data_IF_353306190429
#
_entry.id   IF_353306190429
#
_cell.length_a   1.000
_cell.length_b   1.000
_cell.length_c   1.000
_cell.angle_alpha   90.00
_cell.angle_beta   90.00
_cell.angle_gamma   90.00
#
_symmetry.space_group_name_H-M   'P 1'
#
loop_
_entity.id
_entity.type
_entity.pdbx_description
1 polymer ?
#
# COMPACT_ATOMS: atom_id res chain seq x y z
N UNK A 1 42.33 32.18 9.56
CA UNK A 1 42.05 33.08 8.31
C UNK A 1 41.59 31.95 7.33
N UNK A 2 42.59 31.31 6.43
CA UNK A 2 41.96 30.09 5.67
C UNK A 2 41.13 28.97 5.68
N UNK A 3 41.19 28.33 6.90
CA UNK A 3 40.62 27.15 7.61
C UNK A 3 39.32 27.48 8.08
N UNK A 4 38.87 28.94 8.01
CA UNK A 4 37.51 29.16 8.35
C UNK A 4 36.45 29.26 7.04
N UNK A 5 37.46 29.83 5.97
CA UNK A 5 36.66 29.74 4.49
C UNK A 5 36.26 28.77 4.13
N UNK A 6 37.11 27.91 4.11
CA UNK A 6 37.11 25.92 4.01
C UNK A 6 36.07 25.42 4.82
N UNK A 7 36.26 25.46 5.86
CA UNK A 7 34.79 24.79 7.08
C UNK A 7 33.70 25.44 6.51
N UNK A 8 33.40 27.06 6.13
CA UNK A 8 32.09 27.54 5.89
C UNK A 8 31.86 27.30 4.40
N UNK A 9 32.52 26.71 3.56
CA UNK A 9 32.63 25.98 2.20
C UNK A 9 32.22 25.00 2.24
N UNK A 10 32.70 24.05 3.34
CA UNK A 10 32.13 22.89 3.27
C UNK A 10 30.65 22.50 4.34
N UNK A 11 30.26 23.28 4.95
CA UNK A 11 28.83 23.03 5.39
C UNK A 11 27.66 23.68 4.28
N UNK A 12 28.53 24.71 3.93
CA UNK A 12 27.75 25.41 2.94
C UNK A 12 27.21 24.25 1.41
N UNK A 13 28.44 23.36 1.26
CA UNK A 13 28.09 22.18 0.35
C UNK A 13 27.17 21.00 0.93
N UNK A 14 27.19 21.06 2.23
CA UNK A 14 26.82 20.17 2.92
C UNK A 14 25.51 20.40 3.14
N UNK A 15 24.81 21.55 3.04
CA UNK A 15 23.46 22.21 2.82
C UNK A 15 22.95 22.13 2.18
N UNK A 16 23.62 22.30 0.63
CA UNK A 16 23.39 22.30 -0.66
C UNK A 16 22.53 20.73 -1.02
N UNK A 17 23.72 20.04 -0.87
CA UNK A 17 23.69 18.34 -0.79
C UNK A 17 22.66 17.45 0.35
N UNK A 18 22.34 17.96 1.13
CA UNK A 18 20.70 18.02 1.76
C UNK A 18 19.44 18.59 1.54
N UNK A 19 19.35 19.80 0.55
CA UNK A 19 19.03 20.19 0.11
C UNK A 19 18.52 19.48 -1.24
N UNK A 20 19.34 19.06 -2.18
CA UNK A 20 19.57 18.00 -3.22
C UNK A 20 18.20 16.55 -2.73
N UNK A 21 18.99 16.01 -1.47
CA UNK A 21 18.37 15.08 -1.62
C UNK A 21 16.55 14.83 -0.72
N UNK A 22 16.14 15.79 -0.61
CA UNK A 22 15.17 16.30 -0.11
C UNK A 22 14.14 16.71 -1.42
N UNK A 23 15.35 17.52 -2.41
CA UNK A 23 13.80 17.43 -3.75
C UNK A 23 14.26 16.53 -3.98
N UNK A 24 14.84 15.28 -4.04
CA UNK A 24 15.05 14.16 -5.30
C UNK A 24 14.00 13.33 -4.71
N UNK A 25 13.55 13.62 -3.26
CA UNK A 25 12.69 12.86 -2.99
C UNK A 25 11.34 13.17 -3.06
N UNK A 26 10.96 14.46 -3.12
CA UNK A 26 9.68 15.13 -3.48
C UNK A 26 9.38 15.02 -4.79
N UNK A 27 10.38 14.74 -5.57
CA UNK A 27 9.75 14.42 -7.61
C UNK A 27 9.51 13.18 -7.60
N UNK A 28 10.81 12.16 -7.04
CA UNK A 28 10.16 10.48 -6.75
C UNK A 28 8.95 10.71 -6.53
N UNK A 29 7.89 11.03 -4.99
CA UNK A 29 6.71 11.29 -4.36
C UNK A 29 6.21 11.81 -5.55
N UNK A 30 6.08 12.97 -6.36
CA UNK A 30 5.16 13.86 -7.56
C UNK A 30 4.85 12.88 -8.44
N UNK A 31 6.62 12.50 -9.29
CA UNK A 31 6.26 11.24 -10.12
C UNK A 31 5.04 10.03 -9.96
N UNK A 32 5.29 9.67 -8.81
CA UNK A 32 4.17 8.38 -8.10
C UNK A 32 2.75 9.36 -8.35
N UNK A 33 2.87 10.29 -8.11
CA UNK A 33 0.85 11.36 -7.96
C UNK A 33 0.63 11.04 -9.18
N UNK A 34 1.59 11.70 -9.69
CA UNK A 34 1.40 11.90 -11.52
C UNK A 34 0.76 10.89 -11.84
N UNK A 35 0.97 9.54 -11.73
CA UNK A 35 1.14 8.20 -12.47
C UNK A 35 -0.80 7.90 -12.01
N UNK A 36 -1.18 8.36 -10.98
CA UNK A 36 -2.46 8.49 -10.18
C UNK A 36 -3.32 9.02 -10.72
N UNK A 37 -3.44 10.19 -11.82
CA UNK A 37 -4.10 11.29 -12.38
C UNK A 37 -5.70 10.62 -12.81
N UNK A 38 -5.80 9.69 -12.93
CA UNK A 38 -7.11 9.06 -13.80
C UNK A 38 -8.40 9.07 -13.33
N UNK A 39 -9.47 9.51 -13.91
CA UNK A 39 -10.86 9.76 -13.33
C UNK A 39 -11.04 8.73 -12.32
N UNK A 40 -10.47 7.23 -12.63
CA UNK A 40 -11.02 5.91 -11.31
C UNK A 40 -10.22 6.15 -10.24
N UNK A 41 -8.97 6.96 -10.45
CA UNK A 41 -8.08 6.40 -9.39
C UNK A 41 -8.57 7.36 -8.07
N UNK A 42 -9.92 8.14 -7.97
CA UNK A 42 -10.88 8.51 -6.31
C UNK A 42 -11.53 7.36 -6.24
N UNK A 43 -11.52 6.56 -7.24
CA UNK A 43 -13.38 5.94 -6.31
C UNK A 43 -12.90 4.60 -5.96
N UNK A 44 -13.56 4.40 -4.96
CA UNK A 44 -13.47 2.69 -4.20
C UNK A 44 -13.54 1.69 -5.66
N UNK A 45 -12.50 0.61 -4.63
CA UNK A 45 -12.51 -0.34 -5.61
C UNK A 45 -13.17 -1.84 -4.90
N UNK A 46 -13.63 -2.43 -5.71
CA UNK A 46 -13.89 -3.73 -5.44
C UNK A 46 -13.20 -4.88 -5.80
N UNK A 47 -12.79 -5.59 -4.51
CA UNK A 47 -12.09 -7.04 -4.78
C UNK A 47 -13.43 -8.00 -4.37
N UNK A 48 -13.38 -9.23 -5.79
CA UNK A 48 -13.98 -10.18 -5.43
C UNK A 48 -12.96 -11.44 -5.89
N UNK A 49 -13.15 -12.51 -4.63
CA UNK A 49 -12.37 -13.53 -4.43
C UNK A 49 -13.70 -14.53 -4.36
N UNK A 50 -12.98 -15.58 -5.49
CA UNK A 50 -13.83 -16.92 -6.05
C UNK A 50 -12.66 -18.34 -5.97
N UNK A 51 -13.41 -18.75 -4.65
CA UNK A 51 -13.13 -20.14 -5.02
C UNK A 51 -12.79 -21.18 -5.96
N UNK A 52 -11.65 -21.42 -6.74
CA UNK A 52 -11.53 -22.27 -7.87
C UNK A 52 -11.85 -23.36 -7.76
N UNK A 53 -11.73 -23.75 -9.03
CA UNK A 53 -11.76 -25.93 -8.63
C UNK A 53 -10.60 -26.69 -7.35
N UNK A 54 -11.31 -27.29 -6.61
CA UNK A 54 -10.66 -27.78 -5.52
C UNK A 54 -11.52 -27.78 -4.32
N UNK A 55 -13.03 -27.48 -3.95
CA UNK A 55 -13.93 -27.99 -3.29
C UNK A 55 -13.43 -27.38 -2.24
N UNK A 56 -13.50 -28.09 -0.75
CA UNK A 56 -13.54 -27.12 0.46
C UNK A 56 -11.88 -26.54 0.68
N UNK A 57 -10.99 -27.27 0.86
CA UNK A 57 -9.54 -26.68 0.68
C UNK A 57 -9.49 -25.26 -0.52
N UNK A 58 -9.86 -25.25 -1.53
CA UNK A 58 -9.72 -23.94 -1.90
C UNK A 58 -10.86 -23.18 -1.34
N UNK A 59 -11.78 -23.24 -0.62
CA UNK A 59 -13.02 -22.12 0.36
C UNK A 59 -11.75 -21.82 1.33
N UNK A 60 -11.53 -22.45 1.71
CA UNK A 60 -10.69 -22.23 3.16
C UNK A 60 -9.17 -21.44 2.70
N UNK A 61 -8.77 -21.54 1.67
CA UNK A 61 -7.83 -20.23 0.90
C UNK A 61 -8.61 -19.67 0.70
N UNK A 62 -9.58 -19.09 -0.29
CA UNK A 62 -10.23 -17.77 -0.62
C UNK A 62 -10.48 -17.20 0.32
N UNK A 63 -10.53 -17.98 1.95
CA UNK A 63 -11.01 -17.06 3.29
C UNK A 63 -9.78 -16.38 3.68
N UNK A 64 -8.64 -17.47 3.58
CA UNK A 64 -7.44 -16.72 3.71
C UNK A 64 -6.97 -15.51 3.20
N UNK A 65 -7.36 -15.38 2.48
CA UNK A 65 -6.84 -14.20 1.06
C UNK A 65 -7.92 -13.40 1.16
N UNK A 66 -9.23 -13.08 1.60
CA UNK A 66 -9.80 -12.26 1.44
C UNK A 66 -9.94 -11.86 3.38
N UNK A 67 -8.87 -12.27 4.56
CA UNK A 67 -8.36 -11.72 5.35
C UNK A 67 -7.23 -11.20 5.39
N UNK A 68 -6.10 -11.75 4.49
CA UNK A 68 -5.64 -11.40 3.98
C UNK A 68 -5.51 -9.76 3.65
N UNK A 69 -5.98 -9.40 2.71
CA UNK A 69 -6.19 -7.86 1.82
C UNK A 69 -7.26 -7.57 2.91
N UNK A 70 -8.00 -7.77 3.63
CA UNK A 70 -9.02 -6.92 4.48
C UNK A 70 -7.96 -6.67 5.68
N UNK A 71 -7.06 -6.99 6.49
CA UNK A 71 -6.12 -6.91 7.16
C UNK A 71 -4.96 -5.87 6.36
N UNK A 72 -4.46 -6.35 5.11
CA UNK A 72 -3.79 -4.99 4.16
C UNK A 72 -4.18 -3.69 4.07
N UNK A 73 -5.45 -4.43 3.76
CA UNK A 73 -6.46 -2.65 3.27
C UNK A 73 -6.24 -1.68 4.80
N UNK A 74 -6.31 -2.64 6.08
CA UNK A 74 -7.20 -1.39 6.88
C UNK A 74 -5.73 -1.27 8.01
N UNK A 75 -4.68 -2.33 8.20
CA UNK A 75 -3.46 -1.80 8.58
C UNK A 75 -2.53 -0.86 8.00
N UNK A 76 -2.18 -1.37 6.69
CA UNK A 76 -0.77 -0.81 5.77
C UNK A 76 -1.74 0.47 5.34
N UNK A 77 -2.68 0.55 4.86
CA UNK A 77 -3.24 1.39 4.09
C UNK A 77 -4.12 2.48 4.66
N UNK A 78 -4.87 2.13 5.45
CA UNK A 78 -5.85 2.88 6.62
C UNK A 78 -7.16 3.19 5.46
N UNK A 79 -7.16 2.16 4.77
CA UNK A 79 -8.86 1.73 3.92
C UNK A 79 -9.50 1.28 4.89
N UNK A 80 -11.01 1.87 4.57
CA UNK A 80 -12.11 1.28 5.54
C UNK A 80 -12.18 0.54 4.78
N UNK A 81 -13.00 -0.77 5.08
CA UNK A 81 -12.99 -1.95 4.17
C UNK A 81 -15.03 -2.46 4.73
N UNK A 82 -15.46 -2.76 3.60
CA UNK A 82 -16.71 -3.39 3.72
C UNK A 82 -17.06 -4.52 2.84
N UNK A 83 -17.73 -5.77 3.61
CA UNK A 83 -17.44 -6.57 2.67
C UNK A 83 -19.23 -6.27 2.18
N UNK A 84 -19.66 -6.66 0.64
CA UNK A 84 -20.92 -6.15 0.12
C UNK A 84 -21.27 -7.92 0.43
N UNK A 85 -20.69 -8.37 0.12
CA UNK A 85 -21.20 -9.85 -0.49
C UNK A 85 -20.22 -10.76 0.35
N UNK A 86 -20.82 -11.96 0.91
CA UNK A 86 -20.26 -13.08 1.36
C UNK A 86 -20.79 -14.53 1.01
N UNK A 87 -20.31 -15.73 -0.15
CA UNK A 87 -20.79 -16.57 -0.07
C UNK A 87 -20.31 -18.22 1.01
N UNK A 88 -20.41 -18.53 1.86
CA UNK A 88 -19.60 -19.18 2.62
C UNK A 88 -19.46 -21.01 1.51
N UNK A 89 -18.29 -21.33 2.32
CA UNK A 89 -18.43 -22.98 2.07
C UNK A 89 -19.84 -23.88 2.44
N UNK A 90 -19.70 -24.91 1.99
CA UNK A 90 -20.57 -26.13 2.57
C UNK A 90 -20.19 -26.62 3.55
N UNK A 91 -18.67 -26.46 4.05
CA UNK A 91 -18.57 -27.20 5.06
C UNK A 91 -17.43 -26.28 5.84
N UNK A 92 -16.71 -25.48 5.02
CA UNK A 92 -15.60 -24.61 5.17
C UNK A 92 -15.48 -23.42 4.40
N UNK A 93 -14.67 -22.42 4.52
CA UNK A 93 -14.45 -21.53 3.95
C UNK A 93 -15.48 -21.17 3.29
N UNK A 94 -14.68 -20.42 1.85
CA UNK A 94 -16.09 -18.89 1.43
C UNK A 94 -16.01 -19.89 -0.08
N UNK A 95 -16.88 -19.63 -0.65
CA UNK A 95 -17.05 -19.84 -2.15
C UNK A 95 -17.02 -18.55 -3.03
N UNK A 96 -17.50 -17.38 -2.52
CA UNK A 96 -17.36 -16.18 -3.09
C UNK A 96 -17.07 -14.72 -1.85
N UNK A 97 -16.30 -13.97 -2.45
CA UNK A 97 -16.53 -12.38 -1.44
C UNK A 97 -16.52 -11.48 -1.89
N UNK A 98 -17.03 -10.47 -2.04
CA UNK A 98 -17.05 -9.12 -2.64
C UNK A 98 -16.83 -8.16 -1.63
N UNK A 99 -15.54 -7.16 -1.59
CA UNK A 99 -14.90 -6.39 -0.68
C UNK A 99 -15.19 -4.96 -1.47
N UNK A 100 -15.75 -3.87 -0.49
CA UNK A 100 -15.54 -2.51 -1.21
C UNK A 100 -14.15 -1.98 -0.06
N UNK A 101 -13.17 -1.35 -0.89
CA UNK A 101 -12.35 -0.41 -0.51
C UNK A 101 -12.71 0.66 -0.22
N UNK A 102 -12.88 1.14 0.48
CA UNK A 102 -13.26 2.87 0.77
C UNK A 102 -12.23 3.59 1.04
N UNK A 103 -11.69 4.57 0.62
CA UNK A 103 -10.58 5.71 1.22
C UNK A 103 -9.92 6.53 -0.12
N UNK A 104 -9.32 7.91 0.18
CA UNK A 104 -8.97 8.50 -0.38
C UNK A 104 -7.46 8.38 -1.53
N UNK A 105 -7.67 7.61 -1.94
CA UNK A 105 -7.11 7.01 -3.34
C UNK A 105 -5.67 6.26 -3.19
N UNK A 106 -5.60 5.33 -3.95
CA UNK A 106 -4.77 3.96 -4.00
C UNK A 106 -3.07 4.63 -3.61
N UNK A 107 -2.63 5.76 -3.11
CA UNK A 107 -1.67 6.90 -2.90
C UNK A 107 -0.80 5.75 -1.92
N UNK A 108 -0.08 4.65 -2.60
CA UNK A 108 0.86 4.05 -2.05
C UNK A 108 1.72 4.98 -2.03
N UNK A 109 2.40 5.88 -0.71
CA UNK A 109 3.45 6.77 -0.88
C UNK A 109 3.86 6.61 0.97
N UNK A 110 3.40 5.21 1.66
CA UNK A 110 4.27 4.91 2.57
C UNK A 110 4.77 3.47 2.01
N UNK A 111 6.22 3.22 1.71
CA UNK A 111 6.82 1.91 1.88
C UNK A 111 6.94 1.69 3.35
N UNK A 112 5.93 1.19 3.93
CA UNK A 112 6.04 0.24 5.00
C UNK A 112 6.33 -1.07 4.74
N UNK A 113 7.88 -1.28 5.04
CA UNK A 113 8.77 -2.25 5.18
C UNK A 113 7.96 -3.50 5.54
N UNK A 114 7.30 -4.41 4.91
CA UNK A 114 6.71 -5.47 6.30
C UNK A 114 7.98 -6.43 6.84
N UNK A 115 8.08 -5.95 7.76
CA UNK A 115 9.10 -7.21 8.59
C UNK A 115 8.93 -7.51 9.19
N UNK A 116 7.91 -8.74 9.39
CA UNK A 116 7.95 -9.97 10.30
C UNK A 116 8.95 -10.94 10.07
N UNK A 117 10.06 -10.35 11.00
CA UNK A 117 10.88 -11.40 11.48
C UNK A 117 10.06 -12.68 12.01
N UNK A 118 9.56 -13.32 11.09
CA UNK A 118 9.30 -15.00 11.64
C UNK A 118 10.71 -15.48 12.14
N UNK A 119 10.47 -15.45 13.61
CA UNK A 119 11.68 -16.15 14.29
C UNK A 119 11.42 -17.74 14.13
#
# INVERSE_FOLDING_TARGET
MKSAIDENDEEFFSEVENELAKLEKLIKLKETESLFTGEADNNNCFLEIHSGAGGTESNDWAEMLMRMYTRWAEIYHNFKVEVVEKLDGDAVGIKSTTIMFIGKSLRVGKKRKWSSKIG
#
